data_IF_193310267690
#
_entry.id   IF_193310267690
#
_cell.length_a   1.000
_cell.length_b   1.000
_cell.length_c   1.000
_cell.angle_alpha   90.00
_cell.angle_beta   90.00
_cell.angle_gamma   90.00
#
_symmetry.space_group_name_H-M   'P 1'
#
loop_
_entity.id
_entity.type
_entity.pdbx_description
1 polymer ?
#
# COMPACT_ATOMS: atom_id res chain seq x y z
N UNK A 1 10.86 -12.56 19.21
CA UNK A 1 10.52 -12.04 20.78
C UNK A 1 9.66 -10.74 20.15
N UNK A 2 9.54 -10.19 19.42
CA UNK A 2 9.38 -8.34 19.26
C UNK A 2 7.75 -9.12 18.15
N UNK A 3 7.93 -9.81 17.11
CA UNK A 3 7.12 -10.05 16.35
C UNK A 3 6.02 -11.05 17.00
N UNK A 4 6.73 -12.33 17.51
CA UNK A 4 5.59 -13.15 18.21
C UNK A 4 4.36 -12.45 19.16
N UNK A 5 5.02 -11.62 19.97
CA UNK A 5 4.68 -10.38 20.56
C UNK A 5 3.29 -9.47 19.97
N UNK A 6 3.70 -9.07 18.93
CA UNK A 6 2.74 -8.13 18.22
C UNK A 6 1.93 -9.28 17.25
N UNK A 7 2.05 -10.29 17.11
CA UNK A 7 1.40 -11.51 16.19
C UNK A 7 0.39 -11.72 17.26
N UNK A 8 0.86 -12.08 18.22
CA UNK A 8 -0.79 -12.35 19.16
C UNK A 8 -0.90 -11.52 20.01
N UNK A 9 -0.85 -10.19 20.34
CA UNK A 9 -1.66 -9.17 20.63
C UNK A 9 -2.55 -8.58 18.97
N UNK A 10 -2.32 -8.92 17.76
CA UNK A 10 -2.87 -8.92 16.66
C UNK A 10 -4.16 -9.71 16.17
N UNK A 11 -4.03 -11.10 16.60
CA UNK A 11 -4.60 -12.38 17.36
C UNK A 11 -5.93 -11.97 18.14
N UNK A 12 -5.63 -11.37 19.05
CA UNK A 12 -6.19 -11.45 20.33
C UNK A 12 -7.25 -10.14 20.09
N UNK A 13 -6.95 -9.00 18.80
CA UNK A 13 -7.94 -8.38 18.45
C UNK A 13 -9.11 -7.93 17.64
N UNK A 14 -8.86 -9.60 17.11
CA UNK A 14 -9.92 -9.85 15.89
C UNK A 14 -10.86 -10.35 16.97
N UNK A 15 -12.04 -9.35 16.37
CA UNK A 15 -13.83 -9.09 16.75
C UNK A 15 -14.16 -9.86 15.84
N UNK A 16 -15.38 -10.93 16.21
CA UNK A 16 -16.46 -11.87 15.38
C UNK A 16 -16.98 -10.70 14.41
N UNK A 17 -17.64 -11.00 13.70
CA UNK A 17 -18.03 -10.69 12.48
C UNK A 17 -19.72 -10.49 12.42
N UNK A 18 -20.17 -9.70 12.36
CA UNK A 18 -21.89 -9.47 11.95
C UNK A 18 -22.27 -9.75 11.14
N UNK A 19 -21.70 -11.38 10.59
CA UNK A 19 -22.81 -11.97 9.16
C UNK A 19 -22.31 -10.94 8.09
N UNK A 20 -22.48 -9.96 7.85
CA UNK A 20 -22.91 -8.85 7.10
C UNK A 20 -22.69 -9.44 5.78
N UNK A 21 -23.35 -9.30 4.37
CA UNK A 21 -22.74 -9.52 3.24
C UNK A 21 -21.77 -8.41 2.07
N UNK A 22 -20.92 -9.07 1.92
CA UNK A 22 -19.64 -8.53 1.40
C UNK A 22 -20.27 -7.27 -0.08
N UNK A 23 -20.23 -6.36 0.32
CA UNK A 23 -20.61 -5.10 -0.72
C UNK A 23 -19.53 -5.52 -1.72
N UNK A 24 -20.52 -5.04 -2.59
CA UNK A 24 -19.92 -5.27 -4.53
C UNK A 24 -18.93 -3.60 -4.03
N UNK A 25 -17.61 -4.08 -5.01
CA UNK A 25 -16.87 -3.30 -5.38
C UNK A 25 -17.15 -2.40 -6.33
N UNK A 26 -17.10 -0.93 -6.25
CA UNK A 26 -17.21 0.27 -6.86
C UNK A 26 -15.92 1.09 -7.68
N UNK A 27 -16.40 1.20 -8.70
CA UNK A 27 -15.10 1.69 -9.72
C UNK A 27 -14.66 2.75 -9.39
N UNK A 28 -15.37 3.68 -8.29
CA UNK A 28 -15.01 4.95 -7.33
C UNK A 28 -13.82 4.70 -6.36
N UNK A 29 -13.72 3.54 -5.34
CA UNK A 29 -13.56 2.75 -4.60
C UNK A 29 -11.98 2.42 -4.44
N UNK A 30 -11.33 2.78 -6.40
CA UNK A 30 -10.25 1.72 -7.23
C UNK A 30 -9.51 2.30 -5.68
N UNK A 31 -9.29 3.88 -5.15
CA UNK A 31 -8.16 4.17 -4.40
C UNK A 31 -8.39 3.73 -3.04
N UNK A 32 -9.57 4.06 -2.59
CA UNK A 32 -10.08 3.83 -1.24
C UNK A 32 -10.33 2.50 -0.57
N UNK A 33 -10.57 1.92 -1.35
CA UNK A 33 -10.64 0.02 -0.66
C UNK A 33 -9.79 -0.90 -1.53
N UNK A 34 -8.99 -1.56 -0.76
CA UNK A 34 -8.37 -2.64 -0.90
C UNK A 34 -9.06 -4.25 -0.78
N UNK A 35 -9.35 -4.73 -1.81
CA UNK A 35 -10.23 -6.49 -1.46
C UNK A 35 -8.71 -7.53 -1.92
N UNK A 36 -9.22 -8.21 -1.51
CA UNK A 36 -8.11 -9.64 -1.68
C UNK A 36 -8.83 -10.83 -1.05
N UNK A 37 -8.52 -11.77 -2.06
CA UNK A 37 -9.27 -13.06 -2.23
C UNK A 37 -7.94 -14.19 -2.07
N UNK A 38 -8.82 -15.10 -1.34
CA UNK A 38 -8.27 -16.55 -1.05
C UNK A 38 -8.97 -17.67 -1.19
N UNK A 39 -8.72 -18.52 -2.20
CA UNK A 39 -9.29 -19.35 -1.52
C UNK A 39 -8.70 -20.45 -1.45
N UNK A 40 -9.45 -21.55 -0.02
CA UNK A 40 -8.70 -22.59 -0.04
C UNK A 40 -9.64 -23.70 -0.43
N UNK A 41 -8.91 -24.82 -0.40
CA UNK A 41 -9.90 -26.19 -0.78
C UNK A 41 -9.45 -26.83 0.72
N UNK A 42 -10.52 -26.91 1.47
CA UNK A 42 -11.01 -27.57 2.52
C UNK A 42 -10.12 -29.42 2.23
N UNK A 43 -10.00 -29.78 2.84
CA UNK A 43 -9.89 -31.62 3.08
C UNK A 43 -10.72 -31.94 2.37
N UNK A 44 -11.59 -31.80 2.71
CA UNK A 44 -13.16 -32.39 2.11
C UNK A 44 -13.18 -31.93 0.67
N UNK A 45 -12.43 -31.76 0.36
CA UNK A 45 -12.83 -30.92 -1.05
C UNK A 45 -14.06 -30.01 -1.27
N UNK A 46 -14.28 -29.68 -0.09
CA UNK A 46 -14.80 -28.23 -0.42
C UNK A 46 -14.25 -26.69 -0.61
N UNK A 47 -14.66 -26.31 -1.54
CA UNK A 47 -13.72 -24.59 -1.77
C UNK A 47 -14.20 -23.55 -1.17
N UNK A 48 -13.61 -23.32 -0.34
CA UNK A 48 -13.89 -22.20 0.56
C UNK A 48 -13.43 -20.79 0.21
N UNK A 49 -13.77 -19.71 0.34
CA UNK A 49 -13.65 -18.34 -0.04
C UNK A 49 -13.08 -17.62 0.75
N UNK A 50 -11.83 -16.72 1.08
CA UNK A 50 -12.11 -15.75 2.18
C UNK A 50 -11.24 -14.53 1.37
N UNK A 51 -12.23 -12.92 1.83
CA UNK A 51 -12.09 -12.31 0.81
C UNK A 51 -11.88 -10.93 2.80
N UNK A 52 -10.59 -10.64 2.06
CA UNK A 52 -9.96 -9.46 3.07
C UNK A 52 -10.41 -8.29 2.38
N UNK A 53 -11.38 -7.44 2.90
CA UNK A 53 -12.10 -5.93 2.87
C UNK A 53 -11.08 -4.75 3.61
N UNK A 54 -10.50 -4.11 3.39
CA UNK A 54 -9.71 -2.89 3.78
C UNK A 54 -9.88 -1.54 3.11
N UNK A 55 -10.41 -0.98 3.99
CA UNK A 55 -10.73 0.61 4.00
C UNK A 55 -10.55 1.58 4.27
N UNK A 56 -9.56 1.95 3.28
CA UNK A 56 -9.12 3.31 3.98
C UNK A 56 -9.28 5.07 3.90
N UNK A 57 -10.98 4.56 3.42
CA UNK A 57 -11.92 6.10 3.56
C UNK A 57 -12.25 6.46 4.63
N UNK A 58 -12.35 5.59 5.99
CA UNK A 58 -12.49 5.54 7.23
C UNK A 58 -11.68 5.73 8.36
N UNK A 59 -11.03 6.82 7.81
CA UNK A 59 -9.38 7.06 8.75
C UNK A 59 -10.02 8.23 9.98
N UNK A 60 -11.39 8.09 10.14
CA UNK A 60 -12.30 9.08 11.20
C UNK A 60 -11.31 8.63 12.34
N UNK A 61 -11.32 7.68 12.48
CA UNK A 61 -11.37 6.60 14.06
C UNK A 61 -9.41 6.61 14.28
N UNK A 62 -8.86 7.71 13.47
CA UNK A 62 -7.05 7.20 13.71
C UNK A 62 -6.50 5.70 12.65
N UNK A 63 -7.35 4.66 12.91
CA UNK A 63 -6.61 3.91 12.54
C UNK A 63 -7.29 3.01 11.14
N UNK A 64 -7.11 2.15 10.53
CA UNK A 64 -7.61 1.30 9.75
C UNK A 64 -8.41 -0.05 10.34
N UNK A 65 -9.32 -0.12 9.35
CA UNK A 65 -9.92 -1.60 9.72
C UNK A 65 -10.01 -2.62 8.64
N UNK A 66 -9.40 -4.15 8.84
CA UNK A 66 -9.58 -4.71 8.21
C UNK A 66 -10.76 -5.84 8.29
N UNK A 67 -11.61 -6.46 7.56
CA UNK A 67 -12.21 -7.01 7.44
C UNK A 67 -12.36 -8.35 7.23
N UNK A 68 -12.27 -9.02 7.12
CA UNK A 68 -12.41 -10.86 6.99
C UNK A 68 -13.57 -11.49 6.71
N UNK A 69 -13.89 -11.82 5.31
CA UNK A 69 -15.53 -12.66 4.90
C UNK A 69 -15.04 -13.91 4.39
N UNK A 70 -15.61 -14.91 4.90
CA UNK A 70 -15.76 -16.37 4.48
C UNK A 70 -17.16 -16.73 3.69
N UNK A 71 -16.72 -17.07 2.44
CA UNK A 71 -18.10 -17.47 1.58
C UNK A 71 -19.36 -16.31 1.10
N UNK A 72 -18.23 -14.79 1.40
CA UNK A 72 -19.23 -13.30 1.19
C UNK A 72 -19.96 -12.77 2.58
N UNK A 73 -19.66 -13.66 3.50
CA UNK A 73 -20.64 -13.19 4.78
C UNK A 73 -19.40 -12.90 5.93
N UNK A 74 -19.66 -11.68 6.34
CA UNK A 74 -18.42 -11.20 7.28
C UNK A 74 -18.29 -11.88 8.39
N UNK A 75 -17.13 -12.64 8.53
CA UNK A 75 -16.78 -13.76 9.35
C UNK A 75 -15.89 -13.12 10.80
N UNK A 76 -14.55 -12.01 10.61
CA UNK A 76 -14.13 -10.95 11.51
C UNK A 76 -13.76 -10.04 10.87
N UNK A 77 -13.11 -9.07 11.77
CA UNK A 77 -12.69 -7.89 11.93
C UNK A 77 -11.86 -7.43 13.02
N UNK A 78 -10.76 -6.49 12.40
CA UNK A 78 -9.37 -6.01 13.30
C UNK A 78 -8.80 -4.86 12.57
N UNK A 79 -8.24 -4.24 14.01
CA UNK A 79 -7.62 -3.42 13.49
C UNK A 79 -6.20 -3.53 12.93
N UNK A 80 -5.54 -2.71 11.82
CA UNK A 80 -4.31 -3.31 10.93
C UNK A 80 -3.08 -2.34 11.61
N UNK A 81 -2.03 -3.17 12.16
CA UNK A 81 -2.02 -4.48 11.75
C UNK A 81 -2.78 -5.49 11.74
N UNK A 82 -3.29 -6.34 11.18
CA UNK A 82 -4.10 -7.56 12.07
C UNK A 82 -3.74 -8.78 11.16
N UNK A 83 -4.16 -9.66 12.23
CA UNK A 83 -3.69 -11.49 11.80
C UNK A 83 -5.37 -11.98 12.05
N UNK A 84 -5.52 -12.87 11.13
CA UNK A 84 -6.76 -13.69 11.10
C UNK A 84 -6.29 -14.82 11.04
N UNK A 85 -6.98 -15.48 12.13
CA UNK A 85 -7.00 -16.82 12.02
C UNK A 85 -7.95 -17.60 10.83
N UNK A 86 -7.55 -18.42 10.44
CA UNK A 86 -8.32 -19.03 8.92
C UNK A 86 -7.78 -20.65 8.75
N UNK A 87 -8.46 -21.25 8.24
CA UNK A 87 -8.48 -22.56 8.16
C UNK A 87 -6.95 -23.33 7.26
N UNK A 88 -6.39 -23.78 7.81
CA UNK A 88 -4.63 -24.46 7.27
C UNK A 88 -3.66 -22.92 7.89
N UNK A 89 -3.98 -21.89 8.68
CA UNK A 89 -2.89 -20.80 8.68
C UNK A 89 -3.64 -19.73 9.44
N UNK A 90 -2.73 -18.28 9.10
CA UNK A 90 -3.05 -17.16 9.41
C UNK A 90 -3.08 -16.34 8.14
N UNK A 91 -4.10 -15.55 7.94
CA UNK A 91 -3.69 -14.60 7.44
C UNK A 91 -3.45 -13.19 7.51
N UNK A 92 -2.02 -12.89 7.75
CA UNK A 92 -1.69 -11.54 8.00
C UNK A 92 -1.87 -10.32 7.00
N UNK A 93 -2.36 -9.17 7.43
CA UNK A 93 -2.69 -8.03 7.16
C UNK A 93 -1.92 -6.80 7.44
N UNK A 94 -0.98 -5.63 7.09
CA UNK A 94 -0.21 -5.21 6.84
C UNK A 94 -1.01 -3.90 6.18
N UNK A 95 -1.04 -2.75 6.42
CA UNK A 95 -1.20 -1.21 5.57
C UNK A 95 0.19 -0.47 5.96
N UNK A 96 0.38 0.63 4.95
CA UNK A 96 0.98 1.55 4.57
C UNK A 96 0.46 2.54 5.04
N UNK A 97 0.84 4.19 5.15
CA UNK A 97 -0.03 5.34 5.04
C UNK A 97 -0.28 5.54 3.27
N UNK A 98 0.29 4.75 2.49
CA UNK A 98 -0.26 4.70 1.19
C UNK A 98 -1.40 3.51 0.81
N UNK A 99 -1.30 3.06 1.13
CA UNK A 99 -2.14 1.89 0.61
C UNK A 99 -2.31 0.15 2.03
N UNK A 100 -2.59 -0.75 0.91
CA UNK A 100 -2.30 -2.01 1.43
C UNK A 100 -0.62 -2.58 1.42
N UNK A 101 0.24 -2.81 2.41
CA UNK A 101 1.56 -3.10 2.50
C UNK A 101 1.59 -4.27 1.87
N UNK A 102 1.12 -5.46 2.89
CA UNK A 102 1.12 -6.95 2.86
C UNK A 102 -0.73 -7.60 3.02
N UNK A 103 -0.70 -8.11 2.15
CA UNK A 103 -1.45 -9.51 2.29
C UNK A 103 -1.60 -10.74 2.23
N UNK A 104 -0.68 -11.50 2.81
CA UNK A 104 -0.70 -13.07 2.95
C UNK A 104 -1.29 -14.58 3.77
N UNK A 105 -1.52 -15.01 3.37
CA UNK A 105 -1.59 -16.42 3.81
C UNK A 105 -0.78 -17.22 4.45
N UNK A 106 -0.20 -17.24 5.56
CA UNK A 106 1.31 -18.01 6.52
C UNK A 106 0.13 -19.59 6.62
N UNK A 107 0.43 -20.59 5.86
CA UNK A 107 0.18 -21.99 6.47
C UNK A 107 0.53 -21.97 7.45
N UNK A 108 -0.25 -23.32 8.20
CA UNK A 108 1.01 -23.83 9.66
C UNK A 108 2.38 -24.60 9.30
N UNK A 109 2.29 -24.45 8.38
CA UNK A 109 3.53 -24.86 7.78
C UNK A 109 4.66 -23.86 7.80
N UNK A 110 4.23 -22.89 7.94
CA UNK A 110 5.10 -21.76 7.07
C UNK A 110 5.44 -21.21 5.81
N UNK A 111 4.62 -21.72 5.13
CA UNK A 111 4.40 -21.01 3.44
C UNK A 111 3.87 -20.38 3.33
N UNK A 112 4.21 -19.09 2.85
CA UNK A 112 3.85 -18.08 2.26
C UNK A 112 3.34 -17.66 1.26
N UNK A 113 1.98 -17.35 1.25
CA UNK A 113 0.98 -17.33 0.09
C UNK A 113 0.54 -15.74 -0.41
N UNK A 114 0.76 -15.41 -1.63
CA UNK A 114 0.31 -13.88 -1.64
C UNK A 114 -1.23 -13.82 -1.90
N UNK A 115 -2.40 -12.91 -1.80
CA UNK A 115 -3.45 -13.13 -1.71
C UNK A 115 -3.66 -12.68 -3.14
N UNK A 116 -4.83 -13.17 -4.14
CA UNK A 116 -5.13 -12.53 -5.17
C UNK A 116 -6.00 -11.40 -5.06
N UNK A 117 -5.84 -10.22 -5.71
CA UNK A 117 -6.12 -8.86 -5.75
C UNK A 117 -7.86 -9.25 -6.51
N UNK A 118 -8.77 -8.28 -5.98
CA UNK A 118 -10.21 -8.29 -6.47
C UNK A 118 -9.96 -7.18 -8.43
N UNK A 119 -10.14 -8.09 -9.26
CA UNK A 119 -10.61 -7.91 -10.80
C UNK A 119 -10.42 -6.29 -10.93
N UNK A 120 -11.85 -5.92 -9.91
CA UNK A 120 -12.24 -4.65 -10.51
C UNK A 120 -11.22 -3.29 -8.82
N UNK A 121 -10.23 -4.03 -8.20
CA UNK A 121 -9.38 -2.81 -7.70
C UNK A 121 -8.46 -2.49 -8.42
N UNK A 122 -8.05 -1.43 -7.82
CA UNK A 122 -6.90 -0.65 -8.12
C UNK A 122 -5.30 -1.90 -8.59
N UNK A 123 -5.32 -2.45 -7.44
CA UNK A 123 -4.18 -3.74 -7.66
C UNK A 123 -4.53 -4.59 -8.68
N UNK A 124 -6.13 -5.42 -8.44
CA UNK A 124 -6.34 -6.13 -9.58
C UNK A 124 -5.88 -5.98 -11.04
N UNK A 125 -6.50 -4.86 -11.26
CA UNK A 125 -6.21 -3.89 -12.59
C UNK A 125 -4.92 -3.60 -13.03
N UNK A 126 -4.20 -3.55 -11.71
CA UNK A 126 -2.83 -3.26 -12.23
C UNK A 126 -2.06 -4.40 -12.31
N UNK A 127 -2.61 -5.27 -11.76
CA UNK A 127 -1.43 -6.85 -11.67
C UNK A 127 -2.24 -7.74 -13.49
N UNK A 128 -3.24 -7.16 -13.50
CA UNK A 128 -3.75 -7.45 -14.93
C UNK A 128 -3.30 -7.06 -16.24
N UNK A 129 -2.81 -5.34 -15.87
CA UNK A 129 -2.02 -4.76 -16.74
C UNK A 129 -0.79 -5.28 -17.08
N UNK A 130 0.20 -5.91 -15.55
CA UNK A 130 1.64 -6.70 -16.05
C UNK A 130 1.12 -7.61 -16.77
N UNK A 131 0.24 -8.65 -16.68
CA UNK A 131 0.04 -9.65 -16.69
C UNK A 131 -0.03 -10.12 -18.53
N UNK A 132 -0.71 -8.96 -18.96
CA UNK A 132 -1.35 -8.63 -20.46
C UNK A 132 -0.42 -7.94 -21.30
N UNK A 133 0.49 -6.92 -20.54
CA UNK A 133 1.32 -5.91 -21.24
C UNK A 133 2.59 -5.97 -20.41
N UNK A 134 3.43 -6.30 -20.00
CA UNK A 134 4.85 -6.20 -19.80
C UNK A 134 5.42 -5.12 -19.81
N UNK A 135 5.60 -5.21 -20.93
CA UNK A 135 6.65 -3.94 -21.91
C UNK A 135 6.05 -2.43 -21.23
N UNK A 136 4.65 -2.76 -21.46
CA UNK A 136 4.02 -1.30 -20.98
C UNK A 136 4.27 -0.88 -19.33
N UNK A 137 4.17 -1.98 -18.64
CA UNK A 137 4.17 -2.01 -17.52
C UNK A 137 5.56 -2.07 -17.05
N UNK A 138 6.23 -2.34 -17.44
CA UNK A 138 8.04 -1.97 -17.39
C UNK A 138 8.42 -0.57 -17.37
N UNK A 139 7.84 0.29 -18.72
CA UNK A 139 7.62 1.60 -18.95
C UNK A 139 7.41 2.77 -18.16
N UNK A 140 5.98 1.95 -17.52
CA UNK A 140 5.41 3.19 -16.67
C UNK A 140 6.48 3.14 -15.32
N UNK A 141 6.60 2.49 -15.33
CA UNK A 141 7.66 2.04 -13.77
C UNK A 141 8.74 2.72 -14.15
N UNK A 142 9.90 2.67 -15.35
CA UNK A 142 10.60 3.19 -15.62
C UNK A 142 10.38 4.82 -15.58
N UNK A 143 9.28 5.36 -16.31
CA UNK A 143 9.10 7.00 -16.34
C UNK A 143 8.40 7.43 -14.93
N UNK A 144 7.46 6.50 -14.34
CA UNK A 144 7.21 6.62 -12.86
C UNK A 144 8.52 6.95 -12.25
N UNK A 145 9.79 6.09 -12.01
CA UNK A 145 10.54 6.30 -11.40
C UNK A 145 11.92 7.40 -11.77
N UNK A 146 12.14 7.60 -13.05
CA UNK A 146 12.55 8.81 -13.11
C UNK A 146 12.08 10.36 -12.85
N UNK A 147 10.53 10.28 -13.21
CA UNK A 147 10.27 11.56 -12.36
C UNK A 147 10.11 11.61 -11.03
N UNK A 148 9.98 10.59 -10.08
CA UNK A 148 10.50 10.16 -8.73
C UNK A 148 12.23 11.02 -8.53
N UNK A 149 12.77 10.49 -9.53
CA UNK A 149 14.13 11.14 -9.27
C UNK A 149 14.22 12.78 -9.81
N UNK A 150 14.08 13.27 -10.74
CA UNK A 150 14.08 14.50 -10.87
C UNK A 150 13.20 15.58 -10.57
N UNK A 151 11.76 15.15 -9.23
CA UNK A 151 10.93 15.61 -8.11
C UNK A 151 11.93 16.13 -7.09
N UNK A 152 12.71 15.00 -6.75
CA UNK A 152 13.67 14.56 -5.49
C UNK A 152 15.05 15.87 -5.99
N UNK A 153 15.75 15.76 -7.23
CA UNK A 153 16.57 16.57 -7.62
C UNK A 153 16.32 17.93 -7.41
N UNK A 154 14.93 18.57 -8.03
CA UNK A 154 14.11 19.87 -7.74
C UNK A 154 14.14 19.86 -6.52
N UNK A 155 13.27 19.32 -5.69
CA UNK A 155 13.08 19.63 -4.21
C UNK A 155 14.38 19.57 -3.41
N UNK A 156 15.46 18.94 -3.62
CA UNK A 156 16.90 19.14 -2.78
C UNK A 156 17.86 20.71 -3.52
N UNK A 157 17.68 20.79 -4.70
CA UNK A 157 17.92 22.12 -5.08
C UNK A 157 17.11 23.24 -4.61
N UNK A 158 15.91 22.95 -4.46
CA UNK A 158 15.08 24.45 -3.59
C UNK A 158 15.31 24.28 -2.33
N UNK A 159 15.54 23.22 -1.36
CA UNK A 159 15.57 23.56 -0.34
C UNK A 159 17.30 24.07 -0.32
N UNK A 160 18.18 23.81 -1.16
CA UNK A 160 19.82 24.09 -0.93
C UNK A 160 19.59 25.72 -1.26
N UNK A 161 18.78 26.22 -2.29
CA UNK A 161 18.09 27.92 -2.38
C UNK A 161 17.57 28.28 -0.90
N UNK A 162 16.61 27.43 -0.19
CA UNK A 162 16.03 28.05 0.79
C UNK A 162 17.14 28.21 1.61
N UNK A 163 18.10 27.19 2.07
CA UNK A 163 18.98 27.26 2.95
C UNK A 163 19.93 28.76 2.58
N UNK A 164 20.85 28.68 1.88
CA UNK A 164 21.47 29.73 1.78
C UNK A 164 20.51 30.96 1.12
N UNK A 165 19.01 30.90 1.20
CA UNK A 165 19.01 32.90 1.33
C UNK A 165 18.49 33.10 2.66
N UNK A 166 18.38 32.15 3.17
CA UNK A 166 18.12 32.27 4.51
C UNK A 166 18.62 33.14 5.62
N UNK A 167 18.52 34.73 6.22
CA UNK A 167 19.69 35.09 6.77
C UNK A 167 20.32 34.75 7.65
N UNK A 168 20.21 33.66 8.45
CA UNK A 168 20.81 32.81 9.34
C UNK A 168 21.87 31.70 8.53
N UNK A 169 21.89 31.00 7.37
CA UNK A 169 22.48 30.62 6.60
C UNK A 169 23.61 30.78 6.09
N UNK A 170 24.68 29.66 5.57
CA UNK A 170 25.78 29.87 5.31
C UNK A 170 26.31 30.40 4.00
N UNK A 171 25.37 31.39 3.95
CA UNK A 171 25.79 32.70 3.04
C UNK A 171 27.35 33.18 3.80
N UNK A 172 27.96 33.09 4.93
CA UNK A 172 29.08 33.97 4.76
C UNK A 172 29.90 33.46 4.45
N UNK A 173 29.73 31.55 4.23
CA UNK A 173 30.96 30.81 3.55
C UNK A 173 30.95 30.46 1.95
N UNK A 174 29.85 30.70 1.81
CA UNK A 174 29.74 29.75 0.25
C UNK A 174 29.33 31.03 -0.89
N UNK A 175 28.64 32.17 -0.94
CA UNK A 175 28.09 32.73 -1.69
C UNK A 175 26.57 32.70 -2.00
N UNK A 176 25.95 33.44 -2.33
CA UNK A 176 24.65 32.68 -2.38
C UNK A 176 24.41 32.42 -4.11
N UNK A 177 23.69 31.16 -3.57
CA UNK A 177 23.78 30.15 -4.83
C UNK A 177 22.04 30.36 -5.54
N UNK A 178 22.36 31.15 -6.59
CA UNK A 178 20.75 31.52 -7.32
C UNK A 178 20.59 30.15 -7.83
N UNK A 179 19.35 29.82 -8.06
CA UNK A 179 18.61 28.48 -8.68
C UNK A 179 18.62 28.97 -9.96
N UNK A 180 19.16 28.40 -11.42
CA UNK A 180 19.04 28.34 -12.30
C UNK A 180 18.12 27.69 -13.17
N UNK A 181 16.98 27.76 -12.23
CA UNK A 181 15.60 27.26 -12.84
C UNK A 181 14.93 28.10 -12.20
N UNK A 182 14.13 29.31 -12.19
CA UNK A 182 12.69 29.57 -11.73
C UNK A 182 11.63 28.63 -11.93
N UNK A 183 11.34 27.42 -11.43
CA UNK A 183 9.99 26.95 -11.44
C UNK A 183 8.81 27.71 -10.78
N UNK A 184 8.13 28.64 -12.22
CA UNK A 184 7.02 28.91 -11.89
C UNK A 184 5.98 28.33 -10.83
N UNK A 185 5.26 28.77 -9.95
CA UNK A 185 4.15 28.31 -9.04
C UNK A 185 3.87 27.25 -9.89
N UNK A 186 3.13 27.01 -11.05
CA UNK A 186 2.75 26.26 -11.66
C UNK A 186 3.83 24.81 -11.43
N UNK A 187 5.03 24.86 -12.01
CA UNK A 187 5.80 23.78 -12.08
C UNK A 187 5.75 23.04 -10.94
N UNK A 188 5.97 23.77 -9.52
CA UNK A 188 5.78 23.36 -8.04
C UNK A 188 4.48 22.21 -8.37
N UNK A 189 3.47 22.56 -8.60
CA UNK A 189 2.19 22.17 -8.89
C UNK A 189 2.52 20.44 -9.60
N UNK A 190 2.95 20.76 -10.79
CA UNK A 190 3.16 19.60 -11.15
C UNK A 190 3.86 18.50 -10.73
N UNK A 191 4.71 19.19 -10.51
CA UNK A 191 6.23 18.24 -9.41
C UNK A 191 5.49 17.75 -8.26
N UNK A 192 4.42 18.37 -7.86
CA UNK A 192 3.60 17.76 -6.28
C UNK A 192 2.66 16.23 -7.03
N UNK A 193 1.81 17.03 -7.85
CA UNK A 193 1.15 16.14 -8.59
C UNK A 193 1.81 14.81 -8.96
N UNK A 194 2.76 14.71 -10.28
CA UNK A 194 3.81 13.95 -10.62
C UNK A 194 4.02 13.25 -9.33
N UNK A 195 4.79 13.50 -8.59
CA UNK A 195 5.11 12.81 -7.25
C UNK A 195 4.35 12.18 -6.72
N UNK A 196 2.62 12.36 -6.34
CA UNK A 196 1.85 11.71 -6.07
C UNK A 196 1.28 10.52 -6.80
N UNK A 197 1.57 10.88 -7.74
CA UNK A 197 1.02 9.63 -9.00
C UNK A 197 1.76 8.65 -8.93
N UNK A 198 3.33 8.85 -9.23
CA UNK A 198 3.85 7.82 -8.90
C UNK A 198 4.42 7.33 -8.06
N UNK A 199 3.97 7.64 -6.78
CA UNK A 199 3.69 6.90 -5.61
C UNK A 199 2.67 6.25 -5.26
N UNK A 200 1.71 6.72 -6.01
CA UNK A 200 0.61 5.95 -6.22
C UNK A 200 0.91 4.15 -6.55
N UNK A 201 1.59 4.73 -7.89
CA UNK A 201 1.75 3.80 -9.20
C UNK A 201 2.35 2.78 -8.52
N UNK A 202 3.59 3.45 -7.79
CA UNK A 202 4.67 2.26 -6.55
C UNK A 202 3.86 1.34 -5.67
N UNK A 203 2.66 2.25 -4.75
CA UNK A 203 1.82 1.56 -3.92
C UNK A 203 1.24 0.53 -4.64
N UNK A 204 0.84 0.51 -5.76
CA UNK A 204 0.24 -0.31 -6.54
C UNK A 204 0.58 -1.14 -7.23
N UNK A 205 1.97 -1.49 -7.02
CA UNK A 205 2.83 -2.73 -7.35
C UNK A 205 2.77 -3.80 -7.03
N UNK A 206 1.95 -3.83 -5.61
CA UNK A 206 2.39 -4.56 -4.78
C UNK A 206 3.42 -5.57 -4.55
N UNK A 207 4.58 -5.35 -5.50
CA UNK A 207 6.23 -5.86 -5.15
C UNK A 207 6.95 -5.08 -4.70
N UNK A 208 7.11 -6.27 -3.32
CA UNK A 208 7.85 -6.36 -2.22
C UNK A 208 9.34 -5.97 -2.72
N UNK A 209 10.32 -5.14 -2.47
CA UNK A 209 11.09 -4.74 -2.25
C UNK A 209 11.77 -3.92 -1.01
N UNK A 210 12.52 -5.35 -0.21
CA UNK A 210 13.00 -5.38 1.03
C UNK A 210 14.25 -4.42 1.04
N UNK A 211 14.51 -3.62 -0.44
CA UNK A 211 15.79 -2.57 0.06
C UNK A 211 15.08 -0.92 0.04
N UNK A 212 14.20 -0.66 0.18
CA UNK A 212 13.43 0.36 0.20
C UNK A 212 11.95 0.64 0.96
N UNK A 213 11.71 -0.30 1.56
CA UNK A 213 10.50 -0.33 2.39
C UNK A 213 11.03 -0.98 4.01
N UNK A 214 11.87 -1.00 4.37
CA UNK A 214 12.83 -1.53 5.58
C UNK A 214 12.89 -0.21 6.63
N UNK A 215 12.79 0.89 5.83
CA UNK A 215 12.90 2.39 7.10
C UNK A 215 11.26 3.47 6.65
N UNK A 216 10.56 1.74 7.72
CA UNK A 216 9.27 3.00 8.59
C UNK A 216 8.94 2.14 9.09
N UNK A 217 8.94 1.77 10.68
CA UNK A 217 8.61 1.16 11.33
C UNK A 217 7.53 1.66 12.56
#
# INVERSE_FOLDING_TARGET
MLKEWRHRRAVQRVKPGDGRELKRFRWWQMLTRALFHLRLTTDDGRQTVYAVDVRHQNQSEGYVKAHLYLDGRHHAESRVPAVFPVQGGTVEVKSSAFGLKRCHYVTTEGAEHQLIPDPASAEGRRARLDRTHPALSRCTGFLSSIVLVIGLVLLILQLAEQVTRAPEGVAQYVGTFTSPIDLSAWGNVVVGLVTVAASTERALRLRYNWLLDGGAG
#
